data_IF_805225764593
#
_entry.id   IF_805225764593
#
_cell.length_a   1.000
_cell.length_b   1.000
_cell.length_c   1.000
_cell.angle_alpha   90.00
_cell.angle_beta   90.00
_cell.angle_gamma   90.00
#
_symmetry.space_group_name_H-M   'P 1'
#
loop_
_entity.id
_entity.type
_entity.pdbx_description
1 polymer ?
#
# COMPACT_ATOMS: atom_id res chain seq x y z
N UNK A 1 -9.41 -12.92 -4.06
CA UNK A 1 -9.91 -11.77 -3.85
C UNK A 1 -11.26 -12.11 -2.65
N UNK A 2 -11.64 -13.24 -2.77
CA UNK A 2 -13.33 -13.92 -2.05
C UNK A 2 -12.88 -14.26 -0.83
N UNK A 3 -11.46 -14.49 -0.52
CA UNK A 3 -11.09 -14.76 0.89
C UNK A 3 -10.66 -13.33 1.80
N UNK A 4 -10.93 -12.30 1.18
CA UNK A 4 -10.82 -10.73 1.62
C UNK A 4 -11.61 -10.89 2.13
N UNK A 5 -12.98 -10.61 1.00
CA UNK A 5 -14.31 -9.96 1.69
C UNK A 5 -15.25 -10.88 1.57
N UNK A 6 -15.13 -12.40 1.83
CA UNK A 6 -15.92 -13.33 2.84
C UNK A 6 -17.04 -13.69 1.75
N UNK A 7 -16.97 -13.74 0.88
CA UNK A 7 -17.90 -14.21 -0.12
C UNK A 7 -17.69 -13.66 -1.96
N UNK A 8 -18.40 -13.40 -2.48
CA UNK A 8 -18.21 -13.49 -4.15
C UNK A 8 -17.82 -11.83 -4.12
N UNK A 9 -16.74 -11.58 -4.83
CA UNK A 9 -15.83 -10.49 -4.64
C UNK A 9 -16.65 -9.76 -5.72
N UNK A 10 -16.90 -8.57 -5.52
CA UNK A 10 -17.83 -7.76 -6.59
C UNK A 10 -17.58 -6.12 -6.28
N UNK A 11 -16.54 -5.31 -6.99
CA UNK A 11 -15.83 -4.04 -6.89
C UNK A 11 -17.17 -3.49 -6.63
N UNK A 12 -18.04 -3.69 -6.76
CA UNK A 12 -19.53 -2.13 -6.80
C UNK A 12 -20.37 -2.66 -5.23
N UNK A 13 -19.98 -4.26 -5.20
CA UNK A 13 -21.58 -4.15 -4.23
C UNK A 13 -20.09 -5.00 -2.94
N UNK A 14 -19.23 -5.69 -3.23
CA UNK A 14 -18.88 -6.68 -2.40
C UNK A 14 -17.49 -6.54 -2.23
N UNK A 15 -16.71 -5.44 -1.76
CA UNK A 15 -15.33 -4.84 -1.84
C UNK A 15 -15.08 -4.76 -0.46
N UNK A 16 -15.56 -4.98 0.78
CA UNK A 16 -15.52 -4.46 2.02
C UNK A 16 -14.50 -5.75 2.35
N UNK A 17 -12.80 -5.59 3.03
CA UNK A 17 -12.44 -6.36 3.70
C UNK A 17 -12.73 -6.86 5.00
N UNK A 18 -13.31 -8.39 4.99
CA UNK A 18 -14.10 -8.25 6.45
C UNK A 18 -12.49 -8.70 7.74
N UNK A 19 -11.78 -9.32 7.48
CA UNK A 19 -10.32 -9.77 8.16
C UNK A 19 -9.21 -8.96 7.88
N UNK A 20 -8.61 -8.36 8.75
CA UNK A 20 -7.42 -7.64 8.21
C UNK A 20 -6.32 -8.57 8.00
N UNK A 21 -6.02 -9.93 8.64
CA UNK A 21 -5.19 -10.82 8.23
C UNK A 21 -5.11 -11.50 7.26
N UNK A 22 -6.21 -11.39 6.38
CA UNK A 22 -6.52 -11.95 5.23
C UNK A 22 -5.62 -11.23 4.27
N UNK A 23 -5.22 -9.79 4.34
CA UNK A 23 -4.54 -8.92 3.52
C UNK A 23 -3.16 -9.55 3.85
N UNK A 24 -2.31 -9.53 4.93
CA UNK A 24 -0.76 -10.57 4.93
C UNK A 24 -1.28 -11.75 4.68
N UNK A 25 -2.12 -12.36 4.60
CA UNK A 25 -2.07 -13.39 3.87
C UNK A 25 -2.09 -13.66 2.08
N UNK A 26 -3.00 -12.32 1.79
CA UNK A 26 -2.77 -12.15 0.15
C UNK A 26 -1.33 -11.72 -0.38
N UNK A 27 -0.93 -10.96 0.36
CA UNK A 27 0.58 -10.60 0.33
C UNK A 27 1.60 -11.69 0.34
N UNK A 28 1.20 -12.75 0.93
CA UNK A 28 2.39 -13.38 1.30
C UNK A 28 2.45 -14.80 0.11
N UNK A 29 0.97 -14.54 -0.54
CA UNK A 29 0.45 -15.54 -1.51
C UNK A 29 1.01 -15.19 -2.78
N UNK A 30 0.88 -13.87 -2.88
CA UNK A 30 1.29 -12.83 -4.40
C UNK A 30 2.58 -13.57 -4.26
N UNK A 31 3.68 -13.48 -3.73
CA UNK A 31 4.92 -14.02 -4.08
C UNK A 31 5.10 -15.01 -4.66
N UNK A 32 4.37 -15.70 -4.70
CA UNK A 32 4.66 -17.33 -5.24
C UNK A 32 4.03 -17.08 -6.92
N UNK A 33 3.48 -16.17 -6.93
CA UNK A 33 2.31 -15.75 -7.99
C UNK A 33 3.43 -15.44 -9.40
N UNK A 34 3.09 -15.40 -10.59
CA UNK A 34 3.59 -14.37 -11.54
C UNK A 34 3.16 -13.08 -11.55
N UNK A 35 4.06 -12.29 -11.95
CA UNK A 35 4.11 -10.90 -12.60
C UNK A 35 2.61 -10.61 -13.24
N UNK A 36 2.04 -11.00 -13.50
CA UNK A 36 0.95 -10.87 -14.07
C UNK A 36 -0.01 -10.65 -13.31
N UNK A 37 -0.33 -12.26 -12.54
CA UNK A 37 -1.12 -12.17 -12.08
C UNK A 37 -0.86 -11.15 -10.37
N UNK A 38 0.38 -10.93 -9.74
CA UNK A 38 0.56 -10.13 -9.04
C UNK A 38 0.01 -8.56 -9.41
N UNK A 39 0.02 -8.13 -10.55
CA UNK A 39 -0.10 -6.65 -10.95
C UNK A 39 -1.64 -6.47 -11.16
N UNK A 40 -2.49 -7.80 -10.93
CA UNK A 40 -3.60 -7.90 -11.61
C UNK A 40 -4.30 -7.74 -9.98
N UNK A 41 -3.70 -8.28 -9.26
CA UNK A 41 -4.32 -8.56 -7.79
C UNK A 41 -4.40 -7.12 -6.71
N UNK A 42 -2.89 -6.60 -7.47
CA UNK A 42 -2.65 -5.15 -6.58
C UNK A 42 -3.21 -4.23 -7.13
N UNK A 43 -3.27 -3.96 -8.99
CA UNK A 43 -4.39 -3.16 -9.21
C UNK A 43 -6.00 -3.23 -8.48
N UNK A 44 -6.29 -4.50 -8.92
CA UNK A 44 -7.27 -4.79 -7.93
C UNK A 44 -7.68 -4.44 -6.62
N UNK A 45 -6.83 -4.81 -5.36
CA UNK A 45 -6.60 -3.93 -4.25
C UNK A 45 -6.70 -2.32 -4.12
N UNK A 46 -5.88 -2.22 -4.99
CA UNK A 46 -5.58 -0.53 -4.76
C UNK A 46 -7.05 -0.07 -4.98
N UNK A 47 -7.81 -0.74 -6.33
CA UNK A 47 -9.37 0.46 -6.62
C UNK A 47 -10.13 -0.05 -5.50
N UNK A 48 -9.91 -1.02 -4.59
CA UNK A 48 -11.31 -1.08 -3.71
C UNK A 48 -10.63 0.30 -2.19
N UNK A 49 -9.38 -0.01 -2.42
CA UNK A 49 -9.01 0.80 -0.85
C UNK A 49 -9.08 2.32 -1.45
N UNK A 50 -9.45 2.76 -2.80
CA UNK A 50 -9.37 4.08 -3.15
C UNK A 50 -11.22 4.64 -2.95
N UNK A 51 -11.84 3.03 -2.37
CA UNK A 51 -13.62 3.28 -2.34
C UNK A 51 -13.98 2.88 -1.22
N UNK A 52 -12.99 2.68 0.00
CA UNK A 52 -13.13 2.48 0.96
C UNK A 52 -12.55 2.65 2.36
N UNK A 53 -12.64 3.92 2.98
CA UNK A 53 -12.75 4.38 3.84
C UNK A 53 -12.25 3.38 5.42
N UNK A 54 -13.18 2.06 5.33
CA UNK A 54 -12.87 1.02 6.42
C UNK A 54 -11.68 0.05 6.05
N UNK A 55 -11.46 0.03 4.70
CA UNK A 55 -10.23 -1.02 3.92
C UNK A 55 -8.90 -0.02 4.28
N UNK A 56 -9.32 1.12 4.19
CA UNK A 56 -7.78 1.90 4.42
C UNK A 56 -7.03 1.76 6.00
N UNK A 57 -8.80 1.48 6.81
CA UNK A 57 -8.56 1.59 8.15
C UNK A 57 -7.71 0.25 8.42
N UNK A 58 -8.25 -0.41 8.05
CA UNK A 58 -7.94 -2.32 8.39
C UNK A 58 -6.49 -2.04 7.80
N UNK A 59 -6.17 -1.80 6.18
CA UNK A 59 -4.74 -1.82 6.20
C UNK A 59 -3.47 -1.30 7.08
N UNK A 60 -3.83 0.17 7.67
CA UNK A 60 -3.40 0.88 8.48
C UNK A 60 -2.90 -0.14 9.89
N UNK A 61 -4.26 -0.64 10.19
CA UNK A 61 -4.10 -1.45 11.97
C UNK A 61 -3.08 -2.72 11.36
N UNK A 62 -3.13 -3.62 10.22
CA UNK A 62 -2.39 -4.64 10.22
C UNK A 62 -1.16 -4.50 9.57
N UNK A 63 -0.24 -3.25 9.60
CA UNK A 63 0.71 -2.54 9.10
C UNK A 63 1.31 -3.40 7.54
N UNK A 64 -0.10 -2.89 6.95
CA UNK A 64 0.55 -3.27 5.49
C UNK A 64 1.53 -2.34 5.45
N UNK A 65 1.77 -0.84 5.23
CA UNK A 65 2.25 0.32 4.98
C UNK A 65 4.15 -0.61 5.00
N UNK A 66 4.54 -1.19 6.28
CA UNK A 66 5.87 -1.41 6.40
C UNK A 66 6.49 -2.65 5.95
N UNK A 67 5.19 -3.41 5.93
CA UNK A 67 5.40 -4.82 5.06
C UNK A 67 5.36 -4.71 3.71
N UNK A 68 4.76 -3.85 3.38
CA UNK A 68 5.14 -3.51 1.51
C UNK A 68 6.52 -2.91 1.21
N UNK A 69 7.09 -1.44 2.01
CA UNK A 69 8.08 -0.93 2.21
C UNK A 69 9.45 -1.96 2.71
N UNK A 70 9.17 -3.13 3.26
CA UNK A 70 10.18 -3.91 3.24
C UNK A 70 10.61 -4.78 2.36
N UNK A 71 9.77 -4.71 1.07
CA UNK A 71 9.33 -5.91 0.31
C UNK A 71 9.77 -4.96 -1.63
N UNK A 72 9.67 -3.44 -1.49
CA UNK A 72 9.62 -3.05 -2.61
C UNK A 72 10.92 -2.60 -3.42
N UNK A 73 12.25 -2.91 -3.14
CA UNK A 73 13.17 -3.08 -3.26
C UNK A 73 13.57 -4.11 -4.38
N UNK A 74 12.95 -5.43 -3.79
CA UNK A 74 12.99 -6.68 -4.40
C UNK A 74 12.21 -7.18 -5.23
N UNK A 75 11.11 -6.41 -5.37
CA UNK A 75 9.89 -6.69 -6.55
C UNK A 75 10.26 -6.64 -7.90
N UNK A 76 9.69 -7.01 -8.80
CA UNK A 76 9.95 -6.14 -10.44
C UNK A 76 9.33 -4.71 -10.36
N UNK A 77 10.50 -4.12 -11.48
CA UNK A 77 9.66 -3.22 -11.48
C UNK A 77 7.91 -2.53 -11.92
N UNK A 78 7.44 -3.19 -12.36
CA UNK A 78 6.00 -2.66 -12.78
C UNK A 78 5.39 -3.05 -11.41
N UNK A 79 5.59 -4.31 -10.66
CA UNK A 79 4.79 -4.20 -8.75
C UNK A 79 5.11 -3.27 -8.09
N UNK A 80 6.58 -3.22 -7.92
CA UNK A 80 7.15 -1.46 -7.33
C UNK A 80 6.37 -0.73 -7.73
N UNK A 81 6.14 -0.23 -8.97
CA UNK A 81 5.45 1.01 -9.17
C UNK A 81 3.56 0.74 -9.06
N UNK A 82 3.11 -0.24 -8.82
CA UNK A 82 1.66 -0.30 -8.25
C UNK A 82 1.59 -0.50 -6.61
N UNK A 83 2.51 -0.92 -6.17
CA UNK A 83 2.91 -0.97 -4.90
C UNK A 83 3.27 0.37 -4.65
N UNK A 84 3.45 1.49 -5.24
CA UNK A 84 4.09 2.98 -4.92
C UNK A 84 2.51 3.50 -4.78
N UNK A 85 1.77 3.01 -5.65
CA UNK A 85 0.39 3.72 -6.59
C UNK A 85 -0.50 3.19 -5.17
N UNK A 86 -0.15 2.16 -4.96
CA UNK A 86 -1.37 1.94 -3.72
C UNK A 86 -0.60 2.74 -1.88
N UNK A 87 0.76 2.66 -2.16
CA UNK A 87 0.88 3.50 -0.51
C UNK A 87 0.72 4.89 -0.93
N UNK A 88 0.66 5.49 -2.24
CA UNK A 88 0.24 6.69 -2.27
C UNK A 88 -1.50 7.25 -1.64
N UNK A 89 -2.19 6.44 -1.83
CA UNK A 89 -3.29 6.06 -1.68
C UNK A 89 -3.62 6.31 -0.10
N UNK A 90 -2.95 4.86 0.49
CA UNK A 90 -3.17 5.20 2.00
C UNK A 90 -2.70 6.05 2.63
N UNK A 91 -1.46 7.12 2.49
CA UNK A 91 -0.80 8.38 2.63
C UNK A 91 -1.49 9.29 2.38
N UNK A 92 -2.60 9.30 1.31
CA UNK A 92 -3.93 10.42 0.79
C UNK A 92 -4.69 10.94 1.74
N UNK A 93 -5.32 9.39 3.24
CA UNK A 93 -6.16 8.99 3.17
C UNK A 93 -6.00 9.49 4.76
N UNK A 94 -5.39 9.00 5.89
CA UNK A 94 -4.73 9.67 7.09
C UNK A 94 -3.78 8.60 7.74
N UNK A 95 -2.54 8.16 6.95
CA UNK A 95 -1.52 7.88 7.90
C UNK A 95 -1.39 8.58 9.24
N UNK A 96 -1.34 8.40 10.25
CA UNK A 96 -0.78 8.74 11.41
C UNK A 96 0.72 9.26 11.63
N UNK A 97 0.64 10.43 12.33
CA UNK A 97 2.20 10.53 12.73
C UNK A 97 3.06 9.72 12.77
N UNK A 98 2.74 8.63 13.68
CA UNK A 98 3.57 7.45 13.77
C UNK A 98 4.04 6.64 12.46
N UNK A 99 3.05 6.56 11.39
CA UNK A 99 3.20 5.74 10.19
C UNK A 99 3.97 6.37 9.11
N UNK A 100 3.43 7.56 8.96
CA UNK A 100 4.49 8.73 8.48
C UNK A 100 5.85 8.73 8.73
N UNK A 101 6.20 8.46 10.44
CA UNK A 101 7.92 8.67 10.59
C UNK A 101 8.60 7.72 10.14
N UNK A 102 7.42 6.20 10.23
CA UNK A 102 7.93 4.78 9.76
C UNK A 102 8.47 4.59 8.36
N UNK A 103 7.43 5.14 7.53
CA UNK A 103 7.47 5.60 5.96
C UNK A 103 8.91 6.35 5.47
N UNK A 104 9.10 7.28 6.69
CA UNK A 104 10.14 8.52 6.20
C UNK A 104 11.59 7.60 6.66
N UNK A 105 11.47 7.06 7.72
CA UNK A 105 12.65 6.28 8.41
C UNK A 105 13.12 5.45 7.31
N UNK A 106 12.02 4.41 7.05
CA UNK A 106 12.62 3.31 5.87
C UNK A 106 13.15 4.08 4.57
N UNK A 107 13.15 4.93 4.44
CA UNK A 107 13.16 5.52 3.09
C UNK A 107 14.48 6.72 3.54
N UNK A 108 14.89 7.10 3.48
CA UNK A 108 15.84 7.90 4.78
C UNK A 108 17.43 6.97 4.25
N UNK A 109 17.41 5.31 4.42
CA UNK A 109 18.01 4.62 4.87
C UNK A 109 18.81 4.65 6.00
N UNK A 110 20.15 3.69 5.98
CA UNK A 110 20.40 4.05 7.63
C UNK A 110 21.43 5.09 7.60
N UNK A 111 21.91 5.95 6.70
CA UNK A 111 22.55 7.04 6.82
C UNK A 111 22.27 8.33 6.07
N UNK A 112 20.87 8.55 6.25
CA UNK A 112 20.30 9.99 5.74
C UNK A 112 20.50 9.91 4.28
N UNK A 113 20.62 9.15 3.34
CA UNK A 113 20.79 9.17 2.02
C UNK A 113 19.67 8.65 1.50
N UNK A 114 18.90 9.16 0.78
CA UNK A 114 17.45 8.49 0.15
C UNK A 114 18.14 7.44 -0.96
N UNK A 115 17.37 6.30 -1.00
CA UNK A 115 17.41 5.36 -2.06
C UNK A 115 17.31 6.26 -3.37
N UNK A 116 18.35 6.16 -4.33
CA UNK A 116 17.88 6.79 -5.32
C UNK A 116 17.37 6.61 -6.72
N UNK A 117 15.86 6.66 -6.57
CA UNK A 117 14.88 6.64 -7.49
C UNK A 117 14.00 7.37 -7.48
N UNK A 118 14.09 8.21 -8.23
CA UNK A 118 12.97 9.18 -8.51
C UNK A 118 11.91 9.19 -8.34
N UNK A 119 11.21 8.42 -9.02
CA UNK A 119 10.16 7.94 -8.76
C UNK A 119 9.36 7.75 -7.01
N UNK A 120 10.04 7.44 -6.40
CA UNK A 120 9.58 7.45 -5.42
C UNK A 120 9.54 8.78 -4.37
N UNK A 121 10.58 9.53 -4.78
CA UNK A 121 10.77 11.17 -4.26
C UNK A 121 9.39 11.56 -4.95
N UNK A 122 8.86 11.54 -5.69
CA UNK A 122 7.51 12.30 -5.97
C UNK A 122 6.72 11.92 -5.92
N UNK A 123 5.83 10.88 -5.27
CA UNK A 123 4.83 10.32 -4.28
C UNK A 123 5.33 11.00 -3.21
N UNK A 124 6.75 11.22 -2.77
CA UNK A 124 6.04 11.51 -1.31
C UNK A 124 6.26 13.01 -1.53
N UNK A 125 6.95 13.76 -2.42
CA UNK A 125 6.10 15.35 -2.80
C UNK A 125 4.85 15.73 -3.11
N UNK A 126 3.99 14.48 -3.09
CA UNK A 126 2.65 14.50 -3.45
C UNK A 126 2.07 14.29 -1.85
N UNK A 127 2.26 13.71 -0.99
CA UNK A 127 1.80 13.55 -0.27
C UNK A 127 1.89 15.01 1.06
N UNK A 128 3.77 14.90 1.13
CA UNK A 128 3.77 16.11 1.78
C UNK A 128 3.00 17.48 1.94
N UNK A 129 3.02 17.82 0.85
CA UNK A 129 1.89 19.47 0.46
C UNK A 129 0.87 19.23 1.36
N UNK A 130 -0.15 18.30 1.12
CA UNK A 130 -1.28 17.91 1.70
C UNK A 130 -1.87 18.53 3.10
N UNK A 131 -0.88 18.22 3.93
CA UNK A 131 -0.36 18.52 4.98
C UNK A 131 0.51 19.39 6.03
N UNK A 132 1.07 20.25 4.95
CA UNK A 132 1.53 21.50 5.34
C UNK A 132 0.61 22.06 5.58
N UNK A 133 -0.72 22.53 4.41
CA UNK A 133 -1.52 23.63 4.75
C UNK A 133 -2.45 23.84 5.67
N UNK A 134 -2.14 22.50 6.80
CA UNK A 134 -3.43 22.51 7.54
C UNK A 134 -3.07 22.21 8.99
N UNK A 135 -1.82 23.24 9.44
CA UNK A 135 -0.75 23.59 10.54
C UNK A 135 -0.40 24.90 10.57
#
# INVERSE_FOLDING_TARGET
MLWLVGGQFDLEMNFIIQEGESIICMVDLLEKCDVTCQAEVWSMFTAILKKSIRNLQVCTEVGLVEKVLGKIEKVDNMIADLLVDMLGVLASYNLTVRELKLFFSKLQGDKGQWVKKPKYSLVFESILPKRISSF
#
